data_IF_711423831700
#
_entry.id   IF_711423831700
#
_cell.length_a   1.000
_cell.length_b   1.000
_cell.length_c   1.000
_cell.angle_alpha   90.00
_cell.angle_beta   90.00
_cell.angle_gamma   90.00
#
_symmetry.space_group_name_H-M   'P 1'
#
loop_
_entity.id
_entity.type
_entity.pdbx_description
1 polymer ?
#
# COMPACT_ATOMS: atom_id res chain seq x y z
N UNK A 1 25.73 -8.12 -17.36
CA UNK A 1 25.24 -6.91 -16.47
C UNK A 1 25.07 -7.22 -15.12
N UNK A 2 24.76 -8.45 -14.69
CA UNK A 2 24.45 -8.61 -12.84
C UNK A 2 26.04 -8.30 -11.87
N UNK A 3 27.27 -9.14 -12.43
CA UNK A 3 27.87 -8.98 -12.00
C UNK A 3 29.16 -7.79 -11.68
N UNK A 4 28.64 -6.61 -12.13
CA UNK A 4 29.33 -5.01 -11.88
C UNK A 4 28.31 -4.41 -11.55
N UNK A 5 28.04 -4.25 -10.23
CA UNK A 5 26.84 -2.99 -9.47
C UNK A 5 27.33 -1.55 -9.99
N UNK A 6 26.49 -1.20 -10.47
CA UNK A 6 26.79 0.55 -10.55
C UNK A 6 25.45 1.11 -10.44
N UNK A 7 25.45 2.71 -9.97
CA UNK A 7 24.21 3.52 -10.13
C UNK A 7 23.14 3.15 -10.94
N UNK A 8 23.67 3.31 -12.53
CA UNK A 8 23.03 3.24 -13.70
C UNK A 8 22.21 2.21 -14.29
N UNK A 9 23.16 1.10 -14.05
CA UNK A 9 22.77 -0.25 -13.91
C UNK A 9 21.80 -0.49 -12.77
N UNK A 10 21.60 -0.38 -11.43
CA UNK A 10 20.50 -0.59 -10.60
C UNK A 10 19.54 0.13 -10.77
N UNK A 11 19.50 1.72 -11.21
CA UNK A 11 18.43 2.38 -11.66
C UNK A 11 17.51 2.02 -13.16
N UNK A 12 18.37 1.03 -14.73
CA UNK A 12 17.83 0.63 -15.27
C UNK A 12 17.46 -1.05 -14.60
N UNK A 13 17.78 -1.46 -13.83
CA UNK A 13 17.26 -2.53 -13.32
C UNK A 13 15.85 -2.53 -12.50
N UNK A 14 15.69 -1.74 -11.86
CA UNK A 14 14.48 -0.75 -10.89
C UNK A 14 13.05 -0.70 -12.44
N UNK A 15 13.81 -0.01 -13.62
CA UNK A 15 12.82 0.31 -14.70
C UNK A 15 12.55 -1.26 -15.14
N UNK A 16 13.31 -2.31 -15.72
CA UNK A 16 13.07 -3.34 -16.08
C UNK A 16 12.49 -4.01 -15.11
N UNK A 17 12.34 -4.21 -13.71
CA UNK A 17 11.38 -5.25 -12.71
C UNK A 17 10.49 -4.41 -13.00
N UNK A 18 9.77 -3.29 -13.05
CA UNK A 18 8.36 -2.10 -13.31
C UNK A 18 7.98 -3.14 -14.27
N UNK A 19 8.43 -2.79 -15.33
CA UNK A 19 8.21 -3.62 -16.93
C UNK A 19 7.92 -4.99 -16.94
N UNK A 20 9.02 -5.78 -15.61
CA UNK A 20 8.37 -7.71 -15.99
C UNK A 20 7.22 -7.34 -15.18
N UNK A 21 6.67 -6.78 -13.71
CA UNK A 21 5.68 -6.89 -13.47
C UNK A 21 4.63 -5.88 -14.03
N UNK A 22 4.69 -5.24 -15.18
CA UNK A 22 3.39 -4.74 -15.68
C UNK A 22 2.73 -5.72 -16.81
N UNK A 23 4.16 -6.02 -17.70
CA UNK A 23 3.91 -7.95 -18.48
C UNK A 23 3.31 -8.76 -18.04
N UNK A 24 3.63 -9.31 -16.24
CA UNK A 24 2.67 -10.09 -15.60
C UNK A 24 4.13 -11.30 -16.04
N UNK A 25 4.92 -10.56 -15.83
CA UNK A 25 6.41 -11.74 -15.78
C UNK A 25 6.85 -11.35 -14.18
N UNK A 26 5.95 -12.03 -13.22
CA UNK A 26 6.16 -11.84 -12.08
C UNK A 26 7.16 -12.37 -11.28
N UNK A 27 7.71 -13.43 -11.79
CA UNK A 27 8.86 -14.39 -11.41
C UNK A 27 10.11 -13.69 -11.82
N UNK A 28 10.24 -13.34 -12.97
CA UNK A 28 11.25 -12.57 -13.50
C UNK A 28 11.29 -11.44 -12.50
N UNK A 29 10.62 -10.52 -12.07
CA UNK A 29 10.67 -9.41 -11.70
C UNK A 29 10.58 -9.53 -10.29
N UNK A 30 10.62 -10.21 -9.66
CA UNK A 30 10.46 -11.45 -8.11
C UNK A 30 11.72 -11.62 -8.38
N UNK A 31 13.00 -12.08 -8.99
CA UNK A 31 14.39 -12.13 -8.71
C UNK A 31 15.10 -11.56 -9.19
N UNK A 32 14.72 -10.75 -9.58
CA UNK A 32 15.51 -9.49 -10.31
C UNK A 32 15.78 -8.43 -9.18
N UNK A 33 14.58 -8.41 -8.25
CA UNK A 33 14.13 -7.12 -6.76
C UNK A 33 15.30 -7.80 -6.41
N UNK A 34 15.48 -9.35 -6.10
CA UNK A 34 17.17 -9.83 -5.05
C UNK A 34 18.46 -8.96 -5.74
N UNK A 35 18.67 -9.33 -7.07
CA UNK A 35 19.92 -8.83 -7.85
C UNK A 35 19.94 -7.38 -7.38
N UNK A 36 18.73 -6.21 -8.06
CA UNK A 36 18.62 -5.13 -7.15
C UNK A 36 18.70 -4.99 -5.65
N UNK A 37 18.58 -5.51 -4.72
CA UNK A 37 18.96 -5.38 -3.00
C UNK A 37 20.05 -5.87 -3.36
N UNK A 38 20.95 -6.66 -3.64
CA UNK A 38 22.38 -6.95 -3.68
C UNK A 38 23.24 -5.98 -4.69
N UNK A 39 22.86 -5.07 -5.34
CA UNK A 39 23.76 -3.89 -5.76
C UNK A 39 22.94 -2.89 -4.84
N UNK A 40 22.50 -2.51 -4.46
CA UNK A 40 22.32 -1.47 -3.53
C UNK A 40 23.45 -1.96 -1.89
N UNK A 41 23.47 -2.97 -1.40
CA UNK A 41 24.28 -3.54 -0.26
C UNK A 41 25.87 -3.24 -1.68
N UNK A 42 25.93 -4.18 -2.23
CA UNK A 42 27.20 -4.04 -2.98
C UNK A 42 28.25 -2.30 -3.16
N UNK A 43 27.30 -1.50 -3.25
CA UNK A 43 27.61 -0.28 -3.84
C UNK A 43 27.43 0.63 -2.45
N UNK A 44 26.97 0.26 -1.01
CA UNK A 44 26.66 0.44 0.15
C UNK A 44 25.99 1.88 -0.18
N UNK A 45 24.87 1.79 -0.60
CA UNK A 45 23.75 2.67 -1.09
C UNK A 45 22.92 2.96 0.75
N UNK A 46 23.15 1.83 1.41
CA UNK A 46 22.55 1.96 2.79
C UNK A 46 22.93 2.81 3.59
N UNK A 47 24.34 3.37 3.61
CA UNK A 47 24.64 4.91 4.37
C UNK A 47 25.10 5.66 3.46
N UNK A 48 24.74 6.94 4.09
CA UNK A 48 25.50 8.44 3.92
C UNK A 48 26.84 8.51 3.35
N UNK A 49 27.61 8.94 2.38
CA UNK A 49 28.55 9.12 2.17
C UNK A 49 29.03 10.71 1.89
N UNK A 50 29.65 11.22 3.20
CA UNK A 50 29.67 12.56 3.14
C UNK A 50 30.41 13.40 2.50
N UNK A 51 31.50 12.37 1.69
CA UNK A 51 32.44 13.05 0.45
C UNK A 51 32.12 13.64 -0.53
N UNK A 52 30.93 12.80 -0.57
CA UNK A 52 30.10 13.26 -2.33
C UNK A 52 29.58 14.67 -1.83
N UNK A 53 29.51 14.68 -3.83
CA UNK A 53 28.49 16.45 -3.91
C UNK A 53 27.02 15.90 -3.33
N UNK A 54 26.40 16.59 -3.42
CA UNK A 54 25.27 16.83 -3.12
C UNK A 54 24.21 16.51 -3.92
N UNK A 55 24.58 16.45 -5.18
CA UNK A 55 23.66 15.49 -6.19
C UNK A 55 23.97 14.40 -6.57
N UNK A 56 25.07 13.49 -5.99
CA UNK A 56 25.63 12.18 -6.30
C UNK A 56 25.21 11.46 -4.70
N UNK A 57 25.25 12.67 -3.53
CA UNK A 57 24.37 11.66 -2.79
C UNK A 57 22.99 11.47 -2.35
N UNK A 58 22.33 12.42 -3.21
CA UNK A 58 21.08 12.54 -3.63
C UNK A 58 20.32 11.49 -4.37
N UNK A 59 21.26 11.16 -5.21
CA UNK A 59 21.40 10.09 -6.35
C UNK A 59 21.33 8.89 -5.06
N UNK A 60 22.12 8.44 -4.43
CA UNK A 60 22.22 7.65 -3.60
C UNK A 60 20.90 7.52 -2.82
N UNK A 61 20.53 8.35 -2.19
CA UNK A 61 18.93 8.62 -1.31
C UNK A 61 18.03 7.73 -1.75
N UNK A 62 17.90 8.37 -2.95
CA UNK A 62 16.95 8.26 -4.13
C UNK A 62 17.32 6.34 -4.36
N UNK A 63 17.98 6.26 -5.09
CA UNK A 63 17.99 5.15 -5.59
C UNK A 63 18.06 3.89 -4.08
N UNK A 64 18.43 3.50 -2.91
CA UNK A 64 18.28 3.27 -1.75
C UNK A 64 16.89 3.00 -1.50
N UNK A 65 15.84 4.23 -1.17
CA UNK A 65 14.60 4.47 -0.98
C UNK A 65 14.15 3.53 -2.05
N UNK A 66 13.84 4.34 -3.36
CA UNK A 66 13.62 3.26 -4.05
C UNK A 66 13.04 1.52 -3.87
N UNK A 67 14.67 1.30 -3.58
CA UNK A 67 14.59 -0.22 -3.19
C UNK A 67 14.10 -1.04 -1.94
N UNK A 68 13.63 0.21 -1.29
CA UNK A 68 12.74 -0.16 0.26
C UNK A 68 11.32 0.08 -0.26
N UNK A 69 10.83 0.64 -1.09
CA UNK A 69 9.82 0.53 -1.98
C UNK A 69 9.17 -0.75 -2.51
N UNK A 70 9.91 -1.34 -3.36
CA UNK A 70 10.06 -1.81 -4.94
C UNK A 70 10.08 -3.50 -3.64
N UNK A 71 11.15 -3.11 -2.50
CA UNK A 71 10.83 -4.64 -1.92
C UNK A 71 9.60 -4.99 -0.84
N UNK A 72 8.80 -3.44 -0.61
CA UNK A 72 7.43 -3.59 -0.29
C UNK A 72 6.18 -3.90 -0.78
N UNK A 73 6.73 -4.07 -2.35
CA UNK A 73 5.60 -4.77 -3.27
C UNK A 73 5.50 -6.18 -3.23
N UNK A 74 6.73 -7.15 -3.13
CA UNK A 74 7.07 -7.85 -3.38
C UNK A 74 6.96 -8.92 -1.97
N UNK A 75 7.37 -7.93 -0.62
CA UNK A 75 7.77 -8.84 0.79
C UNK A 75 6.10 -8.85 1.41
N UNK A 76 5.23 -8.29 0.95
CA UNK A 76 3.56 -7.99 1.44
C UNK A 76 3.58 -8.42 3.00
N UNK A 77 4.99 -7.78 3.69
CA UNK A 77 4.65 -7.77 5.55
C UNK A 77 5.68 -9.08 5.29
N UNK A 78 6.01 -9.78 4.85
CA UNK A 78 6.43 -11.41 5.18
C UNK A 78 7.97 -11.85 5.35
N UNK A 79 8.54 -11.34 6.41
CA UNK A 79 9.98 -11.51 6.58
C UNK A 79 11.05 -12.10 5.39
N UNK A 80 10.64 -13.74 5.48
CA UNK A 80 10.87 -14.70 4.04
C UNK A 80 10.96 -13.92 2.84
N UNK A 81 10.66 -13.36 2.38
CA UNK A 81 10.18 -12.23 0.86
C UNK A 81 11.10 -11.21 0.85
N UNK A 82 11.48 -10.57 2.22
CA UNK A 82 12.23 -9.25 2.43
C UNK A 82 13.58 -9.54 2.06
N UNK A 83 14.02 -8.31 0.80
CA UNK A 83 15.31 -8.66 0.67
C UNK A 83 16.02 -6.89 1.09
N UNK A 84 15.80 -6.30 2.00
CA UNK A 84 16.37 -5.32 2.12
C UNK A 84 15.68 -4.45 3.78
N UNK A 85 16.31 -4.41 4.70
CA UNK A 85 15.66 -4.27 5.76
C UNK A 85 15.87 -2.74 6.27
N UNK A 86 14.28 -2.10 6.56
CA UNK A 86 14.40 -1.05 6.62
C UNK A 86 14.68 0.10 7.83
N UNK A 87 15.26 -0.93 8.49
CA UNK A 87 15.99 -0.50 9.76
C UNK A 87 18.00 -0.57 9.77
N UNK A 88 17.70 -1.05 8.18
CA UNK A 88 19.26 -1.00 7.92
C UNK A 88 19.62 0.05 6.99
N UNK A 89 18.57 0.83 6.19
CA UNK A 89 18.75 2.04 6.01
C UNK A 89 19.34 3.29 7.06
N UNK A 90 20.53 3.97 6.72
CA UNK A 90 21.20 4.83 7.86
C UNK A 90 21.00 6.66 6.93
N UNK A 91 20.54 6.54 5.44
CA UNK A 91 20.22 7.38 4.92
C UNK A 91 19.28 8.13 5.12
N UNK A 92 19.39 9.53 4.99
CA UNK A 92 18.89 10.32 4.76
C UNK A 92 17.19 10.13 4.29
N UNK A 93 15.94 10.72 4.31
CA UNK A 93 15.14 10.79 3.42
C UNK A 93 15.42 11.65 2.02
N UNK A 94 14.70 11.63 0.68
CA UNK A 94 15.30 12.27 0.10
C UNK A 94 14.74 13.90 -0.13
N UNK A 95 15.53 14.93 -0.72
CA UNK A 95 15.25 16.31 -0.25
C UNK A 95 13.91 16.27 -1.64
N UNK A 96 13.39 17.42 -1.31
CA UNK A 96 12.33 18.27 -2.30
C UNK A 96 12.65 18.29 -3.59
N UNK A 97 11.79 17.62 -4.73
CA UNK A 97 11.79 17.44 -5.97
C UNK A 97 12.49 19.08 -6.54
N UNK A 98 12.18 20.17 -6.12
CA UNK A 98 12.41 21.65 -6.48
C UNK A 98 13.58 21.61 -6.32
N UNK A 99 15.20 21.31 -5.03
CA UNK A 99 15.70 21.22 -4.33
C UNK A 99 16.46 20.34 -5.21
N UNK A 100 16.25 19.19 -5.60
CA UNK A 100 16.62 18.06 -6.88
C UNK A 100 17.16 18.55 -8.01
N UNK A 101 16.21 18.95 -8.44
CA UNK A 101 16.39 19.72 -10.25
C UNK A 101 16.74 21.35 -10.07
N UNK A 102 16.87 21.82 -9.27
CA UNK A 102 18.05 23.24 -9.36
C UNK A 102 18.95 22.92 -9.52
N UNK A 103 19.08 24.32 -10.78
CA UNK A 103 20.66 24.44 -11.44
C UNK A 103 21.13 25.22 -10.41
N UNK A 104 21.06 26.02 -9.45
CA UNK A 104 21.69 26.77 -8.30
C UNK A 104 22.43 26.15 -8.02
N UNK A 105 23.28 25.92 -7.20
CA UNK A 105 24.68 25.08 -6.07
C UNK A 105 23.98 25.86 -5.05
N UNK A 106 23.57 26.88 -4.58
CA UNK A 106 23.14 27.68 -3.25
C UNK A 106 22.33 27.14 -2.81
N UNK A 107 21.18 26.90 -3.51
CA UNK A 107 19.80 26.32 -3.12
C UNK A 107 20.37 24.67 -2.56
N UNK A 108 21.17 24.19 -3.61
CA UNK A 108 21.66 22.90 -2.92
C UNK A 108 22.50 22.48 -1.63
N UNK A 109 23.21 23.62 -1.77
CA UNK A 109 23.51 23.25 -0.06
C UNK A 109 22.53 23.22 1.29
N UNK A 110 22.72 22.47 2.37
CA UNK A 110 21.94 21.97 3.28
C UNK A 110 22.00 23.34 4.35
N UNK A 111 23.05 23.78 4.09
CA UNK A 111 24.00 24.91 5.16
C UNK A 111 23.49 26.28 4.93
N UNK A 112 22.93 26.41 3.50
CA UNK A 112 22.78 27.59 3.09
C UNK A 112 20.95 27.82 2.68
N UNK A 113 20.28 26.51 3.13
CA UNK A 113 18.66 26.61 3.21
C UNK A 113 18.19 27.48 4.15
N UNK A 114 17.09 28.22 3.77
CA UNK A 114 16.62 29.35 4.57
C UNK A 114 15.35 28.39 5.67
N UNK A 115 15.46 28.73 6.12
CA UNK A 115 14.99 28.13 7.55
C UNK A 115 13.22 27.99 7.10
N UNK A 116 12.81 28.44 6.48
CA UNK A 116 10.99 28.20 5.88
C UNK A 116 11.47 26.91 4.25
N UNK A 117 12.66 26.75 4.26
CA UNK A 117 12.61 25.54 3.27
C UNK A 117 12.96 23.96 3.95
N UNK A 118 13.54 24.63 5.06
CA UNK A 118 13.59 23.28 6.29
C UNK A 118 12.10 22.77 6.79
N UNK A 119 11.02 23.96 7.02
CA UNK A 119 10.21 23.23 7.44
C UNK A 119 8.99 22.31 6.67
N UNK A 120 9.25 21.75 5.33
CA UNK A 120 8.38 21.26 4.58
C UNK A 120 8.72 19.77 4.04
N UNK A 121 8.44 18.78 4.56
CA UNK A 121 8.83 17.24 3.89
C UNK A 121 8.64 17.49 2.78
N UNK A 122 9.57 16.13 2.01
CA UNK A 122 9.22 16.39 0.49
C UNK A 122 7.87 15.36 0.35
N UNK A 123 7.24 15.33 -0.79
CA UNK A 123 6.48 14.38 -1.22
C UNK A 123 6.78 12.59 -0.99
N UNK A 124 8.35 12.78 -1.65
CA UNK A 124 8.81 11.30 -1.78
C UNK A 124 9.51 11.01 -0.36
N UNK A 125 9.43 11.66 0.86
CA UNK A 125 9.70 11.21 2.38
C UNK A 125 8.35 11.15 2.74
N UNK A 126 6.87 11.98 2.74
CA UNK A 126 5.74 11.26 2.54
C UNK A 126 5.30 9.79 2.38
N UNK A 127 5.49 9.69 1.02
CA UNK A 127 5.14 8.15 0.32
C UNK A 127 6.10 7.35 0.92
N UNK A 128 7.11 7.40 1.80
CA UNK A 128 8.44 6.74 2.21
C UNK A 128 7.66 6.09 3.88
N UNK A 129 7.47 7.36 4.71
CA UNK A 129 6.79 7.05 5.93
C UNK A 129 5.82 6.85 5.86
N UNK A 130 4.69 6.72 5.14
CA UNK A 130 2.93 6.31 5.22
C UNK A 130 3.84 4.59 4.55
N UNK A 131 4.28 4.69 3.53
CA UNK A 131 4.80 3.20 3.07
C UNK A 131 5.02 1.99 4.71
N UNK A 132 6.54 3.13 4.80
CA UNK A 132 6.93 2.06 6.30
C UNK A 132 5.88 2.06 7.11
N UNK A 133 4.72 3.19 7.54
CA UNK A 133 3.61 2.41 8.55
C UNK A 133 2.39 1.54 8.17
N UNK A 134 2.22 1.55 7.14
CA UNK A 134 1.43 0.53 5.82
C UNK A 134 1.74 -0.78 5.96
N UNK A 135 3.63 -0.70 5.88
CA UNK A 135 4.43 -2.19 5.79
C UNK A 135 4.40 -2.87 7.22
N UNK A 136 4.33 -2.10 8.49
CA UNK A 136 4.60 -2.28 9.98
C UNK A 136 3.51 -2.61 9.97
N UNK A 137 2.18 -2.27 10.10
CA UNK A 137 0.50 -2.59 9.96
C UNK A 137 0.68 -3.97 9.54
N UNK A 138 0.76 -3.96 8.29
CA UNK A 138 0.74 -5.42 7.28
C UNK A 138 1.73 -6.59 8.09
N UNK A 139 2.71 -6.36 8.58
CA UNK A 139 3.16 -7.17 9.52
C UNK A 139 2.91 -7.47 11.08
N UNK A 140 2.56 -6.63 11.58
CA UNK A 140 1.37 -6.50 12.52
C UNK A 140 0.43 -8.13 12.49
N UNK A 141 -0.18 -7.70 11.31
CA UNK A 141 -1.48 -8.43 11.01
C UNK A 141 -1.42 -10.24 10.69
N UNK A 142 0.22 -9.65 10.05
CA UNK A 142 0.98 -11.24 9.42
C UNK A 142 1.20 -11.68 10.98
N UNK A 143 1.60 -11.13 12.26
CA UNK A 143 2.45 -11.99 13.18
C UNK A 143 0.89 -11.96 14.17
N UNK A 144 0.10 -11.63 13.81
CA UNK A 144 -1.38 -11.44 14.76
C UNK A 144 -2.17 -13.02 14.13
N UNK A 145 -1.64 -13.33 12.95
CA UNK A 145 -2.72 -14.71 12.55
C UNK A 145 -2.14 -16.06 13.40
N UNK A 146 -0.63 -15.68 13.94
CA UNK A 146 0.33 -17.03 14.52
C UNK A 146 -0.23 -17.16 16.16
N UNK A 147 -0.67 -16.10 16.52
CA UNK A 147 -1.49 -15.93 18.13
C UNK A 147 -2.19 -16.70 18.62
N UNK A 148 -2.26 -17.58 19.54
CA UNK A 148 -3.31 -18.72 19.99
C UNK A 148 -3.19 -17.94 21.49
N UNK A 149 -2.81 -17.15 21.57
CA UNK A 149 -3.31 -17.03 23.21
C UNK A 149 -3.47 -15.29 22.72
N UNK A 150 -4.32 -14.30 23.96
CA UNK A 150 -4.66 -13.14 23.72
C UNK A 150 -3.41 -12.37 23.77
N UNK A 151 -3.44 -11.05 22.69
CA UNK A 151 -2.29 -9.85 23.04
C UNK A 151 -2.55 -8.70 24.31
N UNK A 152 -2.04 -8.72 25.00
CA UNK A 152 -2.60 -7.87 25.96
C UNK A 152 -1.81 -6.35 26.01
N UNK A 153 -0.80 -6.34 25.19
CA UNK A 153 -0.63 -4.53 24.42
C UNK A 153 -1.27 -4.59 22.85
N UNK A 154 -2.13 -5.50 22.60
CA UNK A 154 -3.35 -4.95 21.14
C UNK A 154 -3.65 -3.68 20.84
N UNK A 155 -4.16 -3.24 22.14
CA UNK A 155 -4.58 -1.74 21.97
C UNK A 155 -3.18 -0.90 21.79
N UNK A 156 -2.50 -0.94 23.01
CA UNK A 156 -1.54 -0.13 23.05
C UNK A 156 -0.96 -0.25 21.55
N UNK A 157 -0.12 -0.91 21.09
CA UNK A 157 0.20 -1.38 19.70
C UNK A 157 -0.55 -0.67 18.47
N UNK A 158 -1.85 -0.82 18.56
CA UNK A 158 -3.15 0.08 17.75
C UNK A 158 -3.03 1.66 17.67
N UNK A 159 -3.26 1.94 19.10
CA UNK A 159 -3.34 3.39 19.38
C UNK A 159 -1.32 4.09 19.16
N UNK A 160 -0.22 3.26 18.80
CA UNK A 160 0.66 3.83 18.64
C UNK A 160 1.12 4.05 16.75
N UNK A 161 0.29 3.21 16.44
CA UNK A 161 -0.40 2.89 14.74
C UNK A 161 -0.85 4.47 14.35
N UNK A 162 -2.16 5.04 15.18
CA UNK A 162 -2.87 5.85 15.11
C UNK A 162 -1.99 7.25 15.58
N UNK A 163 -1.46 6.94 16.54
CA UNK A 163 -0.84 8.30 16.39
C UNK A 163 0.32 8.50 15.16
N UNK A 164 1.01 7.70 14.91
CA UNK A 164 2.22 8.16 13.84
C UNK A 164 1.29 8.44 12.46
N UNK A 165 0.13 8.10 12.89
CA UNK A 165 -0.72 7.90 11.53
C UNK A 165 -1.15 9.96 11.88
N UNK A 166 -1.76 10.13 12.86
CA UNK A 166 -2.18 11.21 13.46
C UNK A 166 -0.83 12.56 12.80
N UNK A 167 0.16 12.05 13.35
CA UNK A 167 1.40 12.89 13.56
C UNK A 167 2.05 13.08 11.63
N UNK A 168 1.83 12.37 10.80
CA UNK A 168 1.88 12.17 9.33
C UNK A 168 0.57 13.23 8.79
N UNK A 169 -0.37 13.06 9.48
CA UNK A 169 -1.72 14.00 8.36
C UNK A 169 -1.43 15.87 9.04
N UNK A 170 -1.08 16.07 9.64
CA UNK A 170 0.01 17.65 9.73
C UNK A 170 0.94 17.72 8.97
N UNK A 171 1.94 16.81 8.61
CA UNK A 171 2.64 17.12 7.66
C UNK A 171 2.46 16.85 6.61
N UNK A 172 1.76 16.00 6.25
CA UNK A 172 0.65 15.76 4.74
C UNK A 172 0.08 17.37 4.16
N UNK A 173 -0.67 17.72 5.17
CA UNK A 173 -1.92 18.67 5.45
C UNK A 173 -0.74 20.28 4.57
N UNK A 174 0.43 20.21 5.02
CA UNK A 174 1.89 21.23 5.01
C UNK A 174 2.45 21.41 3.96
N UNK A 175 2.45 19.97 2.89
CA UNK A 175 3.38 19.41 1.91
C UNK A 175 1.97 19.47 0.28
N UNK A 176 0.93 18.79 0.88
CA UNK A 176 -0.53 18.79 -0.03
C UNK A 176 -1.83 19.66 -0.28
N UNK A 177 -1.30 20.09 1.00
CA UNK A 177 -2.83 21.26 1.64
C UNK A 177 -3.90 20.08 1.89
N UNK A 178 -4.76 20.97 2.85
CA UNK A 178 -5.79 19.92 3.47
C UNK A 178 -6.95 19.63 2.72
N UNK A 179 -7.37 18.66 2.94
CA UNK A 179 -8.27 17.65 2.83
C UNK A 179 -9.99 18.74 2.72
N UNK A 180 -9.98 19.22 3.65
CA UNK A 180 -10.65 20.26 4.38
C UNK A 180 -11.31 21.45 3.53
N UNK A 181 -10.18 21.85 2.34
CA UNK A 181 -10.73 23.21 1.64
C UNK A 181 -11.25 22.97 -0.35
N UNK A 182 -11.73 21.46 -0.76
CA UNK A 182 -12.63 21.11 -0.73
C UNK A 182 -11.47 21.13 -2.24
N UNK A 183 -10.10 21.05 -2.31
CA UNK A 183 -8.90 21.32 -3.53
C UNK A 183 -8.15 20.17 -3.72
N UNK A 184 -8.81 18.70 -3.31
CA UNK A 184 -7.91 16.85 -3.14
C UNK A 184 -7.34 17.51 -4.74
N UNK A 185 -7.88 17.49 -5.78
CA UNK A 185 -7.16 17.55 -7.19
C UNK A 185 -7.44 18.94 -7.87
N UNK A 186 -6.22 19.21 -8.17
CA UNK A 186 -5.42 20.14 -8.82
C UNK A 186 -4.96 19.85 -10.37
N UNK A 187 -6.05 19.50 -11.41
CA UNK A 187 -5.23 19.07 -12.23
C UNK A 187 -4.11 19.59 -13.42
N UNK A 188 -3.95 20.80 -13.36
CA UNK A 188 -2.91 21.29 -13.33
C UNK A 188 -1.72 21.59 -12.82
N UNK A 189 -1.68 20.83 -11.40
CA UNK A 189 -0.05 20.14 -10.63
C UNK A 189 0.69 19.65 -10.86
N UNK A 190 1.62 19.78 -11.48
CA UNK A 190 2.62 18.91 -12.09
C UNK A 190 2.90 17.68 -10.93
N UNK A 191 2.44 17.60 -9.47
CA UNK A 191 2.82 16.21 -8.72
C UNK A 191 1.41 15.74 -8.29
N UNK A 192 0.19 16.32 -9.00
CA UNK A 192 -1.23 15.62 -8.31
C UNK A 192 -0.83 14.12 -8.61
N UNK A 193 -0.13 13.55 -9.00
CA UNK A 193 -0.40 11.99 -9.02
C UNK A 193 0.62 11.36 -7.46
N UNK A 194 1.31 12.39 -7.15
CA UNK A 194 2.00 12.35 -5.66
C UNK A 194 1.22 12.53 -4.76
N UNK A 195 0.64 13.75 -5.08
CA UNK A 195 -0.32 14.19 -3.83
C UNK A 195 -1.50 13.20 -3.43
N UNK A 196 -2.15 13.09 -4.48
CA UNK A 196 -2.96 11.53 -4.53
C UNK A 196 -2.77 10.64 -4.09
N UNK A 197 -1.83 9.76 -4.30
CA UNK A 197 -1.08 8.48 -3.54
C UNK A 197 -0.86 9.15 -2.08
N UNK A 198 -0.39 10.05 -1.88
CA UNK A 198 -0.36 10.29 0.09
C UNK A 198 -1.48 10.20 0.39
N UNK A 199 -2.20 10.64 -0.22
CA UNK A 199 -3.54 10.96 0.91
C UNK A 199 -4.42 9.92 0.55
N UNK A 200 -4.51 9.02 -0.66
CA UNK A 200 -5.08 7.67 -0.61
C UNK A 200 -4.15 6.61 0.45
N UNK A 201 -3.51 6.60 0.21
CA UNK A 201 -2.29 5.64 1.09
C UNK A 201 -2.49 6.09 2.51
N UNK A 202 -3.00 7.41 2.78
CA UNK A 202 -2.90 7.62 4.42
C UNK A 202 -3.94 6.60 5.20
N UNK A 203 -5.90 7.39 3.70
CA UNK A 203 -6.88 6.88 4.49
C UNK A 203 -6.61 5.25 4.08
N UNK A 204 -6.01 4.40 3.47
CA UNK A 204 -5.74 3.31 3.42
C UNK A 204 -5.16 2.18 4.63
N UNK A 205 -3.98 3.20 4.84
CA UNK A 205 -3.41 2.91 6.18
C UNK A 205 -4.38 2.66 7.60
N UNK A 206 -5.27 3.65 7.81
CA UNK A 206 -6.19 3.78 8.06
C UNK A 206 -7.45 2.58 8.10
N UNK A 207 -7.74 2.10 7.20
CA UNK A 207 -8.85 1.11 6.87
C UNK A 207 -7.74 -0.06 7.09
N UNK A 208 -6.97 -0.92 6.67
CA UNK A 208 -5.82 -1.35 6.86
C UNK A 208 -5.56 -1.80 8.84
N UNK A 209 -5.73 -0.69 9.78
CA UNK A 209 -5.65 -0.37 10.75
C UNK A 209 -6.57 -1.19 11.51
N UNK A 210 -7.61 -0.36 11.33
CA UNK A 210 -8.97 -0.43 11.78
C UNK A 210 -9.95 -1.96 11.27
N UNK A 211 -9.67 -2.68 10.44
CA UNK A 211 -10.15 -3.82 9.86
C UNK A 211 -9.47 -4.78 10.85
N UNK A 212 -8.63 -4.67 11.77
CA UNK A 212 -7.95 -5.60 12.32
C UNK A 212 -8.97 -6.20 13.63
N UNK A 213 -10.04 -5.00 13.68
CA UNK A 213 -11.31 -5.41 14.64
C UNK A 213 -12.74 -5.62 14.16
N UNK A 214 -13.05 -5.64 12.58
CA UNK A 214 -13.74 -6.19 12.30
C UNK A 214 -13.93 -8.09 12.18
N UNK A 215 -14.61 -8.65 12.94
CA UNK A 215 -14.78 -9.79 13.15
C UNK A 215 -15.18 -10.36 11.70
N UNK A 216 -14.70 -11.63 11.47
CA UNK A 216 -15.00 -12.35 9.76
C UNK A 216 -14.38 -11.76 8.99
N UNK A 217 -13.12 -10.83 9.29
CA UNK A 217 -12.79 -9.74 8.06
C UNK A 217 -11.47 -10.88 7.58
N UNK A 218 -10.96 -11.15 6.61
CA UNK A 218 -9.87 -12.23 6.16
C UNK A 218 -8.51 -11.85 6.83
N UNK A 219 -8.16 -9.87 7.18
CA UNK A 219 -7.49 -9.79 8.22
C UNK A 219 -7.71 -9.09 9.63
N UNK A 220 -9.27 -9.31 9.47
CA UNK A 220 -8.79 -9.41 11.16
C UNK A 220 -7.94 -10.09 12.57
N UNK A 221 -7.53 -9.84 13.00
CA UNK A 221 -6.79 -10.27 14.22
C UNK A 221 -7.82 -11.35 14.81
N UNK A 222 -7.24 -12.64 15.20
CA UNK A 222 -7.92 -13.54 15.52
C UNK A 222 -9.01 -13.44 16.87
N UNK A 223 -9.97 -14.15 17.18
CA UNK A 223 -10.95 -14.45 17.99
C UNK A 223 -10.40 -14.57 19.37
N UNK A 224 -9.32 -15.24 19.54
CA UNK A 224 -8.15 -15.22 21.00
C UNK A 224 -7.46 -14.38 21.28
N UNK A 225 -7.87 -12.80 19.96
CA UNK A 225 -7.35 -11.29 20.49
C UNK A 225 -8.44 -10.55 21.07
N UNK A 226 -10.01 -10.76 19.99
CA UNK A 226 -10.84 -10.04 19.76
C UNK A 226 -12.13 -9.91 21.43
N UNK A 227 -11.58 -11.63 21.02
CA UNK A 227 -12.99 -11.63 22.27
C UNK A 227 -12.22 -11.31 23.99
N UNK A 228 -11.34 -10.72 24.00
CA UNK A 228 -10.79 -10.37 25.26
C UNK A 228 -10.89 -8.35 25.79
N UNK A 229 -11.49 -7.89 24.57
CA UNK A 229 -11.82 -6.30 24.20
C UNK A 229 -13.18 -6.22 24.74
N UNK A 230 -13.67 -7.13 25.07
CA UNK A 230 -15.47 -6.71 25.33
C UNK A 230 -15.84 -5.97 24.06
N UNK A 231 -16.86 -6.63 23.34
CA UNK A 231 -17.37 -7.00 22.01
C UNK A 231 -18.20 -5.41 21.93
N UNK A 232 -18.25 -4.44 22.16
CA UNK A 232 -19.33 -3.72 20.97
C UNK A 232 -18.60 -1.91 20.86
N UNK A 233 -17.79 -1.87 22.17
CA UNK A 233 -17.28 -0.28 21.47
C UNK A 233 -16.30 0.08 20.47
N UNK A 234 -15.27 -0.88 20.57
CA UNK A 234 -14.37 -1.38 19.31
C UNK A 234 -14.31 -1.46 18.38
N UNK A 235 -15.24 -2.55 17.67
CA UNK A 235 -16.02 -2.64 17.00
C UNK A 235 -16.82 -1.85 16.11
N UNK A 236 -17.63 -1.65 16.85
CA UNK A 236 -18.65 -0.14 16.48
C UNK A 236 -18.04 1.31 15.87
N UNK A 237 -16.59 1.45 16.89
CA UNK A 237 -15.61 2.48 16.16
C UNK A 237 -14.44 2.17 15.00
N UNK A 238 -14.34 0.47 14.73
CA UNK A 238 -13.29 0.31 13.54
C UNK A 238 -14.59 0.28 12.47
N UNK A 239 -15.47 -0.07 12.93
CA UNK A 239 -16.55 0.22 11.60
C UNK A 239 -16.94 1.31 10.87
N UNK A 240 -17.28 2.48 11.81
CA UNK A 240 -17.12 4.09 11.50
C UNK A 240 -15.65 4.42 10.95
N UNK A 241 -14.87 4.41 11.57
CA UNK A 241 -13.28 4.27 10.79
C UNK A 241 -12.96 3.67 9.76
N UNK A 242 -13.66 2.65 9.88
CA UNK A 242 -13.33 1.50 7.94
C UNK A 242 -14.52 2.71 6.81
N UNK A 243 -15.23 2.86 7.32
CA UNK A 243 -16.68 3.43 6.73
C UNK A 243 -16.48 4.28 6.40
N UNK A 244 -15.76 5.45 7.04
CA UNK A 244 -15.46 7.10 7.07
C UNK A 244 -14.25 6.36 5.78
N UNK A 245 -12.97 5.90 5.76
CA UNK A 245 -11.72 6.27 4.95
C UNK A 245 -11.91 5.45 3.89
N UNK A 246 -12.52 4.39 3.93
CA UNK A 246 -13.08 3.67 2.49
C UNK A 246 -13.43 4.47 1.56
N UNK A 247 -15.06 4.99 2.31
CA UNK A 247 -15.67 6.26 1.52
C UNK A 247 -14.76 7.14 1.09
N UNK A 248 -14.21 8.11 1.71
CA UNK A 248 -13.25 8.99 1.35
C UNK A 248 -12.31 8.46 0.07
N UNK A 249 -11.55 7.27 -0.36
CA UNK A 249 -10.83 7.17 -1.72
C UNK A 249 -11.72 6.61 -2.40
N UNK A 250 -13.34 6.35 -1.95
CA UNK A 250 -14.02 5.83 -3.09
C UNK A 250 -14.49 6.94 -4.05
N UNK A 251 -15.04 7.97 -3.02
CA UNK A 251 -14.89 9.83 -3.72
C UNK A 251 -14.22 10.31 -4.51
N UNK A 252 -12.71 10.11 -3.90
CA UNK A 252 -11.99 10.65 -4.46
C UNK A 252 -11.77 9.97 -5.43
N UNK A 253 -11.52 8.95 -5.85
CA UNK A 253 -11.25 8.52 -7.25
C UNK A 253 -12.85 8.53 -8.14
N UNK A 254 -14.33 8.78 -7.71
CA UNK A 254 -15.15 9.05 -8.46
C UNK A 254 -15.00 10.60 -9.14
N UNK A 255 -14.23 11.20 -8.21
CA UNK A 255 -14.06 12.47 -8.58
C UNK A 255 -12.52 13.07 -9.90
N UNK A 256 -11.91 11.89 -9.56
CA UNK A 256 -10.20 11.49 -10.71
C UNK A 256 -11.05 11.25 -11.95
N UNK A 257 -12.23 10.25 -12.05
CA UNK A 257 -12.42 9.83 -12.82
C UNK A 257 -13.73 11.15 -13.68
N UNK A 258 -14.40 11.77 -12.88
CA UNK A 258 -15.04 12.73 -13.89
C UNK A 258 -13.85 13.79 -13.96
N UNK A 259 -12.77 13.79 -13.87
CA UNK A 259 -12.13 15.54 -14.19
C UNK A 259 -11.07 14.91 -15.43
N UNK A 260 -11.43 13.59 -15.50
CA UNK A 260 -10.56 13.05 -16.46
C UNK A 260 -9.35 13.01 -17.11
N UNK A 261 -8.51 13.29 -16.35
CA UNK A 261 -7.34 13.59 -15.66
C UNK A 261 -6.34 12.62 -16.58
N UNK A 262 -5.22 13.04 -17.65
CA UNK A 262 -4.19 12.53 -18.54
C UNK A 262 -3.56 12.08 -17.76
N UNK A 263 -3.16 11.32 -17.04
CA UNK A 263 -2.17 11.06 -16.07
C UNK A 263 -1.50 9.80 -16.07
N UNK A 264 -0.45 9.12 -15.89
CA UNK A 264 -0.79 7.75 -14.96
C UNK A 264 -0.31 7.66 -13.68
N UNK A 265 -1.20 7.03 -13.31
CA UNK A 265 -1.55 6.68 -12.02
C UNK A 265 -0.30 5.63 -11.61
N UNK A 266 -0.01 5.97 -10.29
CA UNK A 266 0.94 5.00 -9.66
C UNK A 266 -0.09 3.53 -9.24
N UNK A 267 0.39 1.97 -9.23
CA UNK A 267 -0.66 0.81 -8.82
C UNK A 267 -0.79 0.69 -7.64
N UNK A 268 -0.26 1.73 -6.67
CA UNK A 268 -0.64 1.77 -5.29
C UNK A 268 -2.14 2.68 -5.00
N UNK A 269 -2.57 3.26 -5.92
CA UNK A 269 -3.84 4.05 -6.26
C UNK A 269 -4.92 3.27 -6.72
N UNK A 270 -4.58 1.69 -7.49
CA UNK A 270 -5.55 1.36 -7.84
C UNK A 270 -5.64 0.24 -6.65
N UNK A 271 -4.53 0.19 -5.92
CA UNK A 271 -4.57 -1.16 -4.78
C UNK A 271 -5.85 -0.49 -3.98
N UNK A 272 -5.59 0.83 -3.48
CA UNK A 272 -6.01 1.60 -2.89
C UNK A 272 -8.24 1.40 -2.94
N UNK A 273 -7.99 1.67 -4.55
CA UNK A 273 -9.45 2.10 -4.89
C UNK A 273 -9.91 0.41 -4.73
N UNK A 274 -9.42 -0.31 -4.83
CA UNK A 274 -9.34 -2.21 -5.22
C UNK A 274 -9.80 -2.24 -3.42
N UNK A 275 -9.48 -2.22 -2.45
CA UNK A 275 -9.65 -2.59 -1.24
C UNK A 275 -10.45 -1.97 -0.54
N UNK A 276 -10.30 -0.46 -0.64
CA UNK A 276 -11.89 0.31 -0.02
C UNK A 276 -12.91 -0.05 -0.87
N UNK A 277 -13.37 -0.51 -2.18
CA UNK A 277 -14.59 -1.37 -2.64
C UNK A 277 -14.77 -2.53 -2.00
N UNK A 278 -13.65 -3.37 -1.72
CA UNK A 278 -14.16 -5.03 -1.65
C UNK A 278 -14.56 -4.41 0.32
N UNK A 279 -14.01 -3.27 1.18
CA UNK A 279 -13.89 -3.28 2.21
C UNK A 279 -15.59 -2.69 2.38
N UNK A 280 -15.85 -1.95 1.49
CA UNK A 280 -17.45 -1.50 1.39
C UNK A 280 -18.39 -2.61 1.36
N UNK A 281 -18.03 -3.61 0.48
CA UNK A 281 -19.24 -4.59 0.23
C UNK A 281 -18.75 -5.38 1.24
N UNK A 282 -17.64 -5.55 2.20
CA UNK A 282 -17.71 -6.02 3.39
C UNK A 282 -18.64 -5.57 4.45
N UNK A 283 -18.49 -4.36 4.56
CA UNK A 283 -19.32 -3.44 5.21
C UNK A 283 -20.78 -3.14 5.67
N UNK A 284 -21.07 -3.50 4.10
CA UNK A 284 -22.60 -3.75 3.84
C UNK A 284 -23.19 -4.85 4.20
N UNK A 285 -22.47 -6.29 4.83
CA UNK A 285 -23.13 -7.53 4.93
C UNK A 285 -22.55 -7.43 6.43
N UNK A 286 -22.09 -6.91 6.89
CA UNK A 286 -22.01 -6.79 8.54
C UNK A 286 -23.60 -6.36 9.47
N UNK A 287 -23.83 -7.21 10.24
CA UNK A 287 -25.37 -7.31 10.71
C UNK A 287 -25.26 -6.05 11.93
N UNK A 288 -25.17 -4.69 11.38
CA UNK A 288 -25.60 -3.64 12.29
C UNK A 288 -26.39 -2.65 11.77
N UNK A 289 -27.45 -1.91 12.50
CA UNK A 289 -28.42 -1.29 12.16
C UNK A 289 -27.94 0.33 12.15
N UNK A 290 -26.98 0.40 12.38
CA UNK A 290 -26.27 1.87 12.15
C UNK A 290 -25.49 2.24 11.14
N UNK A 291 -25.35 1.05 9.64
CA UNK A 291 -24.79 1.14 8.78
C UNK A 291 -25.60 2.53 7.41
N UNK A 292 -24.56 3.82 7.72
CA UNK A 292 -25.27 4.08 6.67
C UNK A 292 -25.03 3.80 5.60
N UNK A 293 -24.23 3.03 5.12
CA UNK A 293 -23.72 2.31 3.89
C UNK A 293 -24.53 1.06 3.18
N UNK A 294 -25.49 1.25 2.41
CA UNK A 294 -26.56 0.45 1.87
C UNK A 294 -25.14 -0.34 1.18
N UNK A 295 -26.32 -1.63 0.71
CA UNK A 295 -25.40 -2.65 0.16
C UNK A 295 -25.82 -2.09 -1.70
N UNK A 296 -27.06 -1.50 -2.12
CA UNK A 296 -26.90 -0.93 -3.41
C UNK A 296 -25.36 0.51 -3.57
N UNK A 297 -25.21 1.11 -2.69
CA UNK A 297 -24.53 1.50 -2.48
C UNK A 297 -22.77 1.44 -2.65
N UNK A 298 -22.74 0.18 -1.55
CA UNK A 298 -21.25 -0.45 -1.60
C UNK A 298 -20.93 -0.99 -3.07
N UNK A 299 -22.22 -2.16 -3.72
CA UNK A 299 -21.95 -1.99 -5.10
C UNK A 299 -21.20 -0.87 -6.22
N UNK A 300 -22.13 0.25 -6.02
CA UNK A 300 -22.47 1.03 -6.91
C UNK A 300 -20.61 2.07 -7.14
N UNK A 301 -20.02 1.35 -5.81
CA UNK A 301 -18.76 2.25 -5.00
C UNK A 301 -18.01 1.47 -5.66
N UNK A 302 -18.25 0.12 -5.88
CA UNK A 302 -17.34 -1.14 -6.60
C UNK A 302 -17.53 -0.86 -7.57
N UNK A 303 -18.52 -0.98 -8.17
CA UNK A 303 -18.44 -0.46 -10.01
C UNK A 303 -17.74 1.13 -10.04
N UNK A 304 -17.86 1.70 -9.54
CA UNK A 304 -16.81 3.04 -9.49
C UNK A 304 -14.95 2.58 -10.06
N UNK A 305 -14.75 1.92 -8.41
CA UNK A 305 -13.81 1.75 -8.68
C UNK A 305 -12.86 0.61 -9.52
N UNK A 306 -14.08 -0.36 -10.25
CA UNK A 306 -13.65 -1.11 -11.13
C UNK A 306 -13.24 -0.71 -12.18
N UNK A 307 -14.28 0.35 -12.45
CA UNK A 307 -14.05 1.34 -13.99
C UNK A 307 -13.13 1.97 -14.02
N UNK A 308 -12.51 2.99 -12.72
CA UNK A 308 -11.55 3.44 -12.67
C UNK A 308 -10.48 2.28 -12.57
N UNK A 309 -9.95 1.43 -12.41
CA UNK A 309 -9.12 0.24 -12.73
C UNK A 309 -8.51 -0.29 -13.92
N UNK A 310 -10.00 -0.64 -14.61
CA UNK A 310 -10.20 -1.00 -16.13
C UNK A 310 -9.45 0.34 -17.01
N UNK A 311 -9.87 1.56 -16.61
CA UNK A 311 -9.69 2.91 -17.80
C UNK A 311 -8.12 2.57 -17.37
N UNK A 312 -7.78 2.86 -16.46
CA UNK A 312 -6.22 2.99 -16.00
C UNK A 312 -5.18 2.13 -16.43
N UNK A 313 -5.44 0.60 -16.06
CA UNK A 313 -4.68 0.00 -15.81
C UNK A 313 -5.12 -1.35 -16.57
N UNK A 314 -5.54 -1.15 -17.76
CA UNK A 314 -6.03 -2.18 -18.66
C UNK A 314 -4.90 -3.03 -18.80
N UNK A 315 -4.36 -2.52 -19.31
CA UNK A 315 -3.14 -3.49 -20.09
C UNK A 315 -1.93 -3.78 -19.06
N UNK A 316 -2.15 -3.47 -17.97
CA UNK A 316 -1.68 -3.91 -17.08
C UNK A 316 -1.52 -5.50 -16.14
N UNK A 317 -0.93 -6.42 -16.47
CA UNK A 317 -0.80 -7.61 -15.33
C UNK A 317 -1.17 -8.00 -14.09
N UNK A 318 -0.94 -6.87 -13.55
CA UNK A 318 -0.67 -6.88 -12.24
C UNK A 318 -2.05 -6.66 -11.83
N UNK A 319 -2.81 -5.77 -12.48
CA UNK A 319 -4.30 -5.13 -11.84
C UNK A 319 -5.07 -6.11 -12.45
N UNK A 320 -5.02 -6.86 -13.52
CA UNK A 320 -5.78 -7.99 -14.29
C UNK A 320 -7.11 -9.32 -12.76
N UNK A 321 -5.79 -9.44 -11.86
CA UNK A 321 -6.41 -10.70 -10.95
C UNK A 321 -7.33 -9.57 -10.01
N UNK A 322 -7.46 -7.63 -9.61
CA UNK A 322 -8.51 -6.71 -9.07
C UNK A 322 -9.65 -6.57 -10.05
N UNK A 323 -8.89 -6.52 -11.38
CA UNK A 323 -10.12 -6.92 -12.31
C UNK A 323 -11.09 -7.82 -12.18
N UNK A 324 -10.70 -9.01 -12.24
CA UNK A 324 -11.25 -10.24 -12.14
C UNK A 324 -12.00 -10.22 -11.06
N UNK A 325 -11.62 -10.06 -9.78
CA UNK A 325 -11.96 -10.52 -8.60
C UNK A 325 -13.08 -9.12 -8.20
N UNK A 326 -12.93 -8.08 -8.46
CA UNK A 326 -14.28 -7.38 -8.12
C UNK A 326 -15.46 -7.53 -9.38
N UNK A 327 -14.70 -8.00 -10.32
CA UNK A 327 -15.69 -8.06 -11.28
C UNK A 327 -16.96 -9.12 -10.97
N UNK A 328 -16.46 -10.43 -10.32
CA UNK A 328 -16.72 -11.67 -9.86
C UNK A 328 -17.62 -11.33 -8.26
N UNK A 329 -17.08 -10.14 -7.62
CA UNK A 329 -17.56 -10.22 -6.50
C UNK A 329 -18.95 -9.41 -7.15
N UNK A 330 -19.21 -8.03 -7.95
CA UNK A 330 -19.80 -7.27 -7.90
C UNK A 330 -21.41 -8.35 -8.82
N UNK A 331 -20.82 -8.92 -9.80
CA UNK A 331 -21.65 -10.07 -10.76
C UNK A 331 -22.05 -10.70 -9.54
N UNK A 332 -21.88 -11.32 -8.77
CA UNK A 332 -22.28 -12.52 -7.28
C UNK A 332 -23.74 -11.34 -7.04
N UNK A 333 -23.65 -9.81 -6.67
CA UNK A 333 -24.90 -9.20 -6.30
C UNK A 333 -26.25 -8.87 -7.44
N UNK A 334 -25.42 -9.40 -9.09
CA UNK A 334 -26.72 -9.30 -10.00
C UNK A 334 -27.34 -10.18 -9.97
N UNK A 335 -27.19 -11.24 -9.76
CA UNK A 335 -27.71 -12.99 -9.37
C UNK A 335 -29.20 -13.12 -9.19
N UNK A 336 -30.17 -13.76 -9.67
CA UNK A 336 -31.35 -13.86 -8.68
C UNK A 336 -31.51 -13.93 -7.85
N UNK A 337 -30.41 -14.75 -6.89
CA UNK A 337 -30.28 -15.60 -5.70
C UNK A 337 -29.65 -14.23 -4.22
N UNK A 338 -29.06 -12.55 -5.52
CA UNK A 338 -28.15 -12.00 -5.02
C UNK A 338 -27.84 -11.61 -3.68
N UNK A 339 -28.51 -11.94 -2.84
CA UNK A 339 -28.31 -11.85 -1.00
C UNK A 339 -27.54 -13.50 -1.12
N UNK A 340 -27.84 -14.23 -0.92
CA UNK A 340 -26.87 -15.59 -1.06
C UNK A 340 -25.64 -15.95 -2.04
N UNK A 341 -26.12 -15.34 -2.80
CA UNK A 341 -24.86 -15.73 -3.91
C UNK A 341 -23.55 -14.23 -3.49
N UNK A 342 -24.11 -13.13 -2.93
CA UNK A 342 -23.20 -12.15 -1.91
C UNK A 342 -22.61 -12.27 -1.44
N UNK A 343 -23.20 -13.62 -0.14
CA UNK A 343 -23.07 -13.92 1.03
C UNK A 343 -22.21 -15.09 1.03
N UNK A 344 -22.21 -15.62 -0.11
CA UNK A 344 -21.40 -17.03 -0.69
C UNK A 344 -19.95 -16.10 -1.01
N UNK A 345 -20.44 -15.51 -1.90
CA UNK A 345 -18.55 -14.76 -2.46
C UNK A 345 -18.29 -13.52 -1.34
N UNK A 346 -18.94 -13.16 -0.50
CA UNK A 346 -18.31 -12.69 0.47
C UNK A 346 -17.47 -13.81 1.80
N UNK A 347 -18.18 -14.58 1.53
CA UNK A 347 -17.92 -15.92 2.84
C UNK A 347 -16.52 -16.52 2.01
N UNK A 348 -16.31 -16.36 0.99
CA UNK A 348 -15.29 -16.69 0.09
C UNK A 348 -14.07 -16.26 0.51
N UNK A 349 -14.51 -13.82 0.74
CA UNK A 349 -13.06 -13.59 1.14
C UNK A 349 -12.93 -13.64 2.79
N UNK A 350 -14.15 -14.39 3.76
CA UNK A 350 -13.38 -15.07 4.57
C UNK A 350 -12.39 -15.84 4.47
N UNK A 351 -11.46 -16.15 5.73
CA UNK A 351 -10.13 -17.14 5.45
C UNK A 351 -10.75 -18.40 6.35
N UNK A 352 -10.62 -19.32 5.57
CA UNK A 352 -11.23 -20.78 6.17
C UNK A 352 -10.07 -21.66 6.95
N UNK A 353 -8.29 -21.10 6.41
CA UNK A 353 -7.42 -21.97 6.51
C UNK A 353 -7.36 -22.09 8.28
N UNK A 354 -5.66 -22.74 8.65
CA UNK A 354 -4.86 -22.71 9.73
C UNK A 354 -4.42 -21.46 10.08
N UNK A 355 -3.82 -21.30 11.01
CA UNK A 355 -2.75 -20.07 11.23
C UNK A 355 -1.78 -19.74 11.17
N UNK A 356 -0.82 -20.99 10.03
CA UNK A 356 0.04 -20.64 9.40
C UNK A 356 -0.09 -20.64 7.80
N UNK A 357 -1.21 -21.23 7.52
CA UNK A 357 -2.04 -20.70 6.15
C UNK A 357 -2.61 -19.35 6.10
N UNK A 358 -2.92 -18.94 7.23
CA UNK A 358 -3.48 -17.12 7.52
C UNK A 358 -2.09 -16.45 7.07
N UNK A 359 -1.23 -16.57 8.08
CA UNK A 359 0.38 -15.86 8.17
C UNK A 359 0.96 -16.44 6.86
N UNK A 360 0.96 -17.40 6.04
CA UNK A 360 1.65 -17.11 4.97
C UNK A 360 0.15 -16.50 3.59
N UNK A 361 -1.08 -16.38 4.04
CA UNK A 361 -1.94 -15.93 2.83
C UNK A 361 -1.86 -15.07 1.85
N UNK A 362 -1.31 -15.03 1.00
CA UNK A 362 -0.61 -13.86 -0.30
C UNK A 362 -2.23 -13.39 -0.87
N UNK A 363 -1.95 -11.84 -0.91
CA UNK A 363 -3.28 -11.46 -1.61
C UNK A 363 -3.60 -11.76 -2.99
N UNK A 364 -4.68 -11.54 -3.59
CA UNK A 364 -4.93 -11.93 -5.31
C UNK A 364 -4.16 -11.09 -6.02
N UNK A 365 -3.78 -10.23 -5.39
CA UNK A 365 -3.20 -8.92 -6.42
C UNK A 365 -1.37 -8.91 -5.68
N UNK A 366 -0.90 -9.98 -4.76
CA UNK A 366 0.26 -9.86 -4.13
C UNK A 366 1.54 -10.38 -5.47
N UNK A 367 2.41 -9.67 -5.99
CA UNK A 367 3.08 -10.41 -6.66
C UNK A 367 4.06 -11.68 -6.80
N UNK A 368 4.02 -12.00 -5.83
CA UNK A 368 4.76 -13.30 -5.51
C UNK A 368 3.72 -14.37 -5.49
N UNK A 369 2.43 -14.18 -5.49
CA UNK A 369 1.33 -15.10 -5.44
C UNK A 369 0.84 -15.07 -7.34
N UNK A 370 1.35 -14.20 -7.90
CA UNK A 370 1.00 -14.10 -9.11
C UNK A 370 2.49 -14.76 -9.89
N UNK A 371 3.70 -14.89 -9.42
CA UNK A 371 4.83 -15.25 -10.00
C UNK A 371 4.57 -17.21 -10.30
N UNK A 372 3.72 -17.50 -9.18
CA UNK A 372 3.69 -19.29 -9.48
C UNK A 372 4.68 -20.32 -9.69
N UNK A 373 5.65 -19.90 -8.72
CA UNK A 373 6.78 -20.30 -8.40
C UNK A 373 6.60 -22.06 -8.59
N UNK A 374 7.17 -22.91 -9.43
CA UNK A 374 7.24 -24.25 -9.01
C UNK A 374 8.33 -24.84 -8.72
N UNK A 375 7.77 -25.64 -7.99
CA UNK A 375 8.62 -26.54 -6.55
C UNK A 375 8.75 -28.01 -6.97
N UNK A 376 9.83 -28.25 -7.82
CA UNK A 376 9.75 -29.69 -8.74
C UNK A 376 10.56 -30.80 -7.48
N UNK A 377 10.65 -30.44 -5.88
CA UNK A 377 10.63 -31.60 -5.40
C UNK A 377 10.42 -32.70 -5.49
N UNK A 378 9.06 -32.68 -5.49
CA UNK A 378 7.72 -34.06 -5.48
C UNK A 378 8.45 -34.74 -7.00
N UNK A 379 9.49 -34.44 -7.77
CA UNK A 379 9.54 -35.46 -8.59
C UNK A 379 10.58 -36.52 -8.60
N UNK A 380 11.01 -36.02 -7.08
CA UNK A 380 12.31 -36.74 -6.49
C UNK A 380 12.03 -38.02 -5.50
N UNK A 381 10.64 -37.75 -5.42
CA UNK A 381 9.76 -38.91 -3.97
C UNK A 381 9.80 -40.13 -5.08
N UNK A 382 10.50 -41.14 -5.98
CA UNK A 382 10.32 -42.09 -6.57
C UNK A 382 11.21 -43.32 -5.84
#
# INVERSE_FOLDING_TARGET
>A
MIETPSIFRLQALFLIIQYHAEVGRFERAFMMASIASRHVTALQLNHESPHLSFVTQEIRRRAAWTMTLLDGYFSVGLPEYTTINYEEIYQQYPCREEKFGSADPDTMNPSTARAEDQAHHSMLELILRISRVRRDIMRFTRQLALLEQPLEEFQGIVQGFQMNLAQLQEEIASAVGSSTTGLVIQPNFRWVVRALEIQLAWHQAHCDLFRLFLLGHPNAAPDVVLRHLGSSTYANKAQTMCQEHSRWIVETISEVQSRNLQVLFSFDIARCAYQAARLNLFLAHMPDAQSQLTLESAVSNAATCLAFIRKNFASSAHAQRMISDLSLLIGAYETRDGHFGAAMALDSLRFSGDAVEKHKQLSAHSLIYQANFVDDSYLYEL
#
